data_IF_531800048955
#
_entry.id   IF_531800048955
#
_cell.length_a   1.000
_cell.length_b   1.000
_cell.length_c   1.000
_cell.angle_alpha   90.00
_cell.angle_beta   90.00
_cell.angle_gamma   90.00
#
_symmetry.space_group_name_H-M   'P 1'
#
loop_
_entity.id
_entity.type
_entity.pdbx_description
1 polymer ?
#
# COMPACT_ATOMS: atom_id res chain seq x y z
N UNK A 1 -1.00 -3.28 -4.11
CA UNK A 1 -1.48 -4.08 -3.06
C UNK A 1 -1.34 -2.70 -1.81
N UNK A 2 -2.22 -2.36 -1.25
CA UNK A 2 -2.69 -1.52 -0.14
C UNK A 2 -3.26 -2.28 1.50
N UNK A 3 -2.56 -1.90 2.10
CA UNK A 3 -3.23 -1.87 3.35
C UNK A 3 -2.92 -0.92 4.39
N UNK A 4 -3.98 -1.40 5.94
CA UNK A 4 -3.06 -0.66 6.91
C UNK A 4 -2.41 -0.76 7.80
N UNK A 5 -1.62 -0.98 7.53
CA UNK A 5 -0.56 -1.88 8.30
C UNK A 5 0.43 -2.05 7.05
N UNK A 6 1.70 -2.53 7.90
CA UNK A 6 3.21 -2.84 7.23
C UNK A 6 2.57 -4.28 6.28
N UNK A 7 3.03 -4.65 5.04
CA UNK A 7 2.32 -5.35 4.48
C UNK A 7 3.42 -7.04 4.68
N UNK A 8 4.23 -6.67 5.76
CA UNK A 8 5.15 -7.87 6.03
C UNK A 8 5.23 -8.23 7.25
N UNK A 9 5.25 -9.52 8.09
CA UNK A 9 4.73 -10.27 9.36
C UNK A 9 5.94 -10.16 9.79
N UNK A 10 6.47 -9.44 10.83
CA UNK A 10 7.65 -9.74 11.76
C UNK A 10 7.85 -10.79 13.27
N UNK A 11 8.02 -11.70 13.15
CA UNK A 11 9.19 -12.30 12.62
C UNK A 11 8.22 -12.41 11.43
N UNK A 12 9.31 -13.53 10.35
CA UNK A 12 8.31 -14.15 9.56
C UNK A 12 9.38 -15.23 9.67
N UNK A 13 8.78 -16.63 8.65
CA UNK A 13 8.88 -18.17 8.51
C UNK A 13 9.82 -17.89 7.92
N UNK A 14 10.44 -17.41 6.90
CA UNK A 14 11.41 -17.58 6.01
C UNK A 14 12.79 -16.86 6.24
N UNK A 15 13.78 -17.55 6.63
CA UNK A 15 14.99 -17.55 7.03
C UNK A 15 15.57 -16.61 6.35
N UNK A 16 15.49 -16.76 4.89
CA UNK A 16 16.14 -15.79 3.51
C UNK A 16 15.79 -14.46 3.05
N UNK A 17 14.85 -14.06 3.81
CA UNK A 17 13.51 -12.96 3.74
C UNK A 17 13.36 -12.01 5.31
N UNK A 18 14.40 -11.16 5.01
CA UNK A 18 13.63 -10.06 6.11
C UNK A 18 12.46 -9.25 5.98
N UNK A 19 12.17 -9.17 4.98
CA UNK A 19 10.50 -8.25 4.19
C UNK A 19 10.56 -9.34 2.42
N UNK A 20 9.91 -10.42 3.11
CA UNK A 20 9.20 -11.04 1.82
C UNK A 20 8.66 -10.47 0.84
N UNK A 21 7.06 -9.96 1.64
CA UNK A 21 6.11 -9.73 0.40
C UNK A 21 6.88 -8.17 0.26
N UNK A 22 7.52 -7.15 0.70
CA UNK A 22 8.36 -6.31 -0.37
C UNK A 22 9.24 -6.74 -1.16
N UNK A 23 10.32 -7.91 -0.87
CA UNK A 23 11.45 -8.50 -1.51
C UNK A 23 10.61 -8.91 -2.85
N UNK A 24 9.71 -10.02 -2.46
CA UNK A 24 9.05 -10.57 -3.75
C UNK A 24 8.31 -9.62 -4.56
N UNK A 25 7.21 -8.49 -4.07
CA UNK A 25 6.32 -8.11 -4.76
C UNK A 25 7.16 -6.89 -5.36
N UNK A 26 8.03 -6.03 -5.06
CA UNK A 26 8.87 -4.90 -5.21
C UNK A 26 9.78 -5.60 -6.68
N UNK A 27 11.05 -6.59 -5.85
CA UNK A 27 11.77 -6.96 -6.64
C UNK A 27 11.45 -7.38 -7.55
N UNK A 28 11.04 -8.71 -7.52
CA UNK A 28 10.87 -10.20 -8.60
C UNK A 28 9.05 -9.53 -9.71
N UNK A 29 8.26 -9.46 -8.83
CA UNK A 29 7.06 -8.76 -9.33
C UNK A 29 6.47 -7.39 -10.14
N UNK A 30 7.79 -6.26 -9.86
CA UNK A 30 8.16 -5.18 -9.85
C UNK A 30 6.07 -4.62 -9.60
N UNK A 31 5.62 -4.75 -8.58
CA UNK A 31 4.77 -4.65 -7.74
C UNK A 31 4.66 -3.62 -6.72
N UNK A 32 3.85 -2.31 -7.07
CA UNK A 32 3.52 -1.21 -6.20
C UNK A 32 3.15 -1.83 -4.62
N UNK A 33 3.82 -1.75 -3.71
CA UNK A 33 3.01 -1.49 -2.24
C UNK A 33 2.73 -0.32 -1.39
N UNK A 34 1.67 -0.13 -0.95
CA UNK A 34 1.35 1.36 -0.36
C UNK A 34 1.08 0.25 1.29
N UNK A 35 1.98 0.72 2.33
CA UNK A 35 1.82 0.52 3.75
C UNK A 35 1.28 1.52 4.45
N UNK A 36 0.75 0.98 5.46
CA UNK A 36 0.28 1.96 6.24
C UNK A 36 -0.61 3.16 5.97
N UNK A 37 -1.82 2.44 5.66
CA UNK A 37 -2.73 3.68 4.70
C UNK A 37 -3.84 3.73 5.98
N UNK A 38 -4.28 5.37 6.03
CA UNK A 38 -5.60 5.54 6.93
C UNK A 38 -6.79 5.07 6.33
N UNK A 39 -7.74 4.10 6.24
CA UNK A 39 -8.43 3.52 6.02
C UNK A 39 -9.71 3.42 6.37
N UNK A 40 -10.04 4.08 7.78
CA UNK A 40 -11.01 4.55 8.19
C UNK A 40 -12.40 5.33 7.64
N UNK A 41 -12.08 6.41 7.23
CA UNK A 41 -12.75 7.37 6.05
C UNK A 41 -13.14 6.40 4.97
N UNK A 42 -12.20 6.01 4.21
CA UNK A 42 -12.90 5.38 2.71
C UNK A 42 -13.69 4.16 3.15
N UNK A 43 -13.55 3.59 4.29
CA UNK A 43 -14.43 2.51 4.67
C UNK A 43 -15.76 2.75 5.23
N UNK A 44 -15.92 4.12 5.49
CA UNK A 44 -17.06 5.02 5.87
C UNK A 44 -17.96 5.32 4.68
N UNK A 45 -17.04 5.85 3.92
CA UNK A 45 -17.41 5.97 2.89
C UNK A 45 -18.18 5.51 1.67
N UNK A 46 -17.43 4.52 1.78
CA UNK A 46 -17.93 2.91 0.82
C UNK A 46 -18.86 2.39 1.28
N UNK A 47 -19.19 2.34 2.69
CA UNK A 47 -20.27 1.86 3.61
C UNK A 47 -21.50 2.54 2.89
N UNK A 48 -21.43 3.89 3.69
CA UNK A 48 -22.57 5.02 2.86
C UNK A 48 -22.96 5.29 1.42
N UNK A 49 -21.89 4.71 0.60
CA UNK A 49 -22.83 4.48 -0.87
C UNK A 49 -23.08 3.49 -1.45
N UNK A 50 -22.52 2.44 -0.47
CA UNK A 50 -23.14 0.86 -0.94
C UNK A 50 -21.78 0.48 -1.96
N UNK A 51 -20.87 1.19 -2.28
CA UNK A 51 -19.97 0.44 -3.09
C UNK A 51 -18.31 0.80 -2.72
N UNK A 52 -17.77 -0.74 -3.13
CA UNK A 52 -16.32 -0.74 -2.70
C UNK A 52 -15.44 -0.63 -4.19
N UNK A 53 -15.61 -0.16 -5.26
CA UNK A 53 -15.42 -0.22 -5.93
C UNK A 53 -15.45 1.39 -6.55
N UNK A 54 -13.95 2.15 -7.07
CA UNK A 54 -13.52 3.47 -6.91
C UNK A 54 -12.55 3.43 -7.36
N UNK A 55 -12.49 4.98 -8.29
CA UNK A 55 -10.78 5.45 -8.68
C UNK A 55 -10.39 6.03 -7.58
N UNK A 56 -8.67 5.22 -7.76
CA UNK A 56 -7.79 5.51 -6.96
C UNK A 56 -6.32 7.02 -7.31
N UNK A 57 -6.08 7.38 -6.94
CA UNK A 57 -4.97 7.85 -7.41
C UNK A 57 -4.04 8.04 -6.37
N UNK A 58 -2.78 7.85 -6.59
CA UNK A 58 -1.83 7.91 -5.62
C UNK A 58 -0.13 7.91 -6.70
N UNK A 59 0.10 9.15 -5.97
CA UNK A 59 1.37 10.16 -6.58
C UNK A 59 2.30 10.11 -5.77
N UNK A 60 3.85 9.47 -6.12
CA UNK A 60 5.06 9.65 -5.05
C UNK A 60 5.39 10.90 -4.99
N UNK A 61 6.03 11.53 -4.19
CA UNK A 61 6.95 12.67 -3.84
C UNK A 61 8.38 12.28 -5.52
N UNK A 62 8.34 13.40 -6.11
CA UNK A 62 9.34 13.54 -7.25
C UNK A 62 10.83 13.57 -6.73
N UNK A 63 11.37 12.97 -5.94
CA UNK A 63 12.21 13.00 -5.27
C UNK A 63 13.20 11.84 -5.66
N UNK A 64 14.80 12.74 -6.18
CA UNK A 64 15.90 11.75 -6.74
C UNK A 64 16.78 10.63 -5.50
N UNK A 65 16.74 9.80 -6.10
CA UNK A 65 17.55 8.38 -5.51
C UNK A 65 16.76 8.12 -4.06
N UNK A 66 15.43 7.93 -4.56
CA UNK A 66 14.41 7.59 -3.30
C UNK A 66 14.11 6.19 -3.74
N UNK A 67 13.43 4.82 -2.67
CA UNK A 67 13.27 3.70 -3.52
C UNK A 67 11.45 3.76 -2.68
N UNK A 68 11.53 4.83 -1.56
CA UNK A 68 10.32 5.13 -0.89
C UNK A 68 9.83 6.71 -1.14
N UNK A 69 8.50 6.98 -0.45
CA UNK A 69 7.71 7.93 -0.76
C UNK A 69 6.90 7.99 0.10
N UNK A 70 6.52 9.15 1.02
CA UNK A 70 4.99 9.48 1.48
C UNK A 70 3.78 9.54 0.47
N UNK A 71 2.89 9.00 0.43
CA UNK A 71 1.81 9.25 -0.46
C UNK A 71 0.54 10.35 0.15
N UNK A 72 -0.35 11.12 -0.22
CA UNK A 72 -1.71 11.27 -0.22
C UNK A 72 -2.93 10.99 -0.91
N UNK A 73 -3.45 9.46 -0.71
CA UNK A 73 -4.13 8.59 -1.96
C UNK A 73 -5.29 9.38 -2.30
N UNK A 74 -5.98 9.71 -3.05
CA UNK A 74 -7.48 10.71 -3.18
C UNK A 74 -7.98 9.58 -3.88
N UNK A 75 -9.26 9.32 -2.99
CA UNK A 75 -10.54 8.24 -4.03
C UNK A 75 -11.44 8.86 -4.50
N UNK A 76 -12.08 8.69 -5.57
CA UNK A 76 -13.09 9.33 -6.26
C UNK A 76 -14.54 8.01 -6.63
N UNK A 77 -15.01 8.23 -6.24
CA UNK A 77 -16.08 7.22 -5.95
C UNK A 77 -17.08 7.83 -7.61
#
# INVERSE_FOLDING_TARGET
MGSDTGNDVGPNPYERFTNPVHQVGIVSMGLWILDNAWLDDLAEACEQRGRWEFMISILPLKLPTVTGSPVNPIVIF
#
